data_IF_709914763826
#
_entry.id   IF_709914763826
#
_cell.length_a   1.000
_cell.length_b   1.000
_cell.length_c   1.000
_cell.angle_alpha   90.00
_cell.angle_beta   90.00
_cell.angle_gamma   90.00
#
_symmetry.space_group_name_H-M   'P 1'
#
loop_
_entity.id
_entity.type
_entity.pdbx_description
1 polymer ?
#
# COMPACT_ATOMS: atom_id res chain seq x y z
N UNK A 1 -28.73 -4.45 -32.02
CA UNK A 1 -27.96 -4.53 -30.40
C UNK A 1 -26.60 -4.57 -30.37
N UNK A 2 -25.72 -4.07 -29.83
CA UNK A 2 -24.43 -3.55 -30.21
C UNK A 2 -24.22 -3.87 -28.81
N UNK A 3 -23.23 -5.23 -28.63
CA UNK A 3 -23.34 -5.69 -26.96
C UNK A 3 -22.01 -4.53 -26.76
N UNK A 4 -22.14 -4.32 -25.48
CA UNK A 4 -21.77 -3.08 -24.78
C UNK A 4 -19.96 -3.40 -25.04
N UNK A 5 -19.26 -2.84 -25.52
CA UNK A 5 -17.41 -3.14 -26.18
C UNK A 5 -17.07 -2.51 -24.99
N UNK A 6 -15.78 -3.26 -24.28
CA UNK A 6 -15.73 -2.85 -22.91
C UNK A 6 -13.63 -2.44 -23.51
N UNK A 7 -13.47 -0.72 -23.75
CA UNK A 7 -12.41 -0.29 -24.16
C UNK A 7 -11.51 -0.28 -22.56
N UNK A 8 -10.52 -1.15 -23.00
CA UNK A 8 -9.41 -1.32 -21.99
C UNK A 8 -7.91 -0.02 -22.05
N UNK A 9 -8.59 0.97 -23.20
CA UNK A 9 -7.65 1.73 -23.31
C UNK A 9 -7.94 3.30 -22.79
N UNK A 10 -9.38 3.11 -22.12
CA UNK A 10 -10.15 4.23 -21.75
C UNK A 10 -9.41 4.93 -20.54
N UNK A 11 -9.18 6.15 -20.95
CA UNK A 11 -7.99 7.35 -19.66
C UNK A 11 -8.34 7.23 -18.45
N UNK A 12 -10.03 6.52 -17.79
CA UNK A 12 -9.96 6.03 -16.36
C UNK A 12 -9.51 4.79 -15.76
N UNK A 13 -8.31 4.28 -16.69
CA UNK A 13 -8.41 2.84 -16.23
C UNK A 13 -6.59 3.73 -16.45
N UNK A 14 -5.94 4.53 -16.14
CA UNK A 14 -4.76 4.91 -16.44
C UNK A 14 -4.42 5.33 -14.90
N UNK A 15 -3.23 5.20 -14.45
CA UNK A 15 -2.63 5.50 -12.99
C UNK A 15 -2.71 6.75 -12.97
N UNK A 16 -2.22 7.53 -11.53
CA UNK A 16 -2.62 9.08 -11.23
C UNK A 16 -1.70 9.56 -12.07
N UNK A 17 -0.50 9.70 -12.57
CA UNK A 17 0.46 10.22 -13.75
C UNK A 17 -0.28 9.87 -14.93
N UNK A 18 -1.46 9.34 -15.45
CA UNK A 18 -2.23 9.71 -16.79
C UNK A 18 -1.35 8.56 -17.84
N UNK A 19 0.22 8.14 -17.65
CA UNK A 19 1.04 7.17 -18.43
C UNK A 19 1.37 5.91 -17.99
N UNK A 20 0.88 5.25 -17.34
CA UNK A 20 0.73 3.57 -17.25
C UNK A 20 -0.40 3.14 -16.84
N UNK A 21 -0.90 1.98 -17.35
CA UNK A 21 -1.96 1.21 -16.85
C UNK A 21 -2.34 0.83 -15.77
N UNK A 22 -3.22 0.64 -15.16
CA UNK A 22 -3.65 0.43 -13.50
C UNK A 22 -2.99 -0.72 -13.14
N UNK A 23 -3.36 -1.86 -14.17
CA UNK A 23 -2.76 -2.90 -14.18
C UNK A 23 -0.92 -2.87 -13.69
N UNK A 24 -0.22 -2.10 -14.16
CA UNK A 24 0.97 -2.09 -14.56
C UNK A 24 1.24 -1.16 -13.51
N UNK A 25 0.45 -0.24 -12.59
CA UNK A 25 0.98 0.56 -11.59
C UNK A 25 0.42 -0.35 -10.48
N UNK A 26 -0.19 -0.99 -10.68
CA UNK A 26 -0.62 -2.44 -9.35
C UNK A 26 0.69 -2.95 -9.03
N UNK A 27 1.24 -3.58 -10.00
CA UNK A 27 2.37 -4.12 -10.05
C UNK A 27 2.68 -3.68 -9.02
N UNK A 28 3.91 -2.49 -9.61
CA UNK A 28 4.77 -1.80 -9.19
C UNK A 28 4.58 -1.61 -7.69
N UNK A 29 3.54 -0.82 -7.38
CA UNK A 29 2.68 -1.05 -6.11
C UNK A 29 3.19 -1.72 -5.41
N UNK A 30 3.18 -3.17 -5.87
CA UNK A 30 2.96 -4.82 -5.24
C UNK A 30 4.62 -4.60 -4.61
N UNK A 31 5.12 -4.49 -6.00
CA UNK A 31 6.48 -4.79 -5.79
C UNK A 31 7.38 -3.61 -4.66
N UNK A 32 6.91 -2.47 -4.55
CA UNK A 32 7.86 -1.16 -4.18
C UNK A 32 7.30 -1.78 -2.34
N UNK A 33 5.65 -1.87 -2.21
CA UNK A 33 5.81 -2.04 -0.77
C UNK A 33 5.83 -3.46 -0.33
N UNK A 34 6.00 -4.17 -0.82
CA UNK A 34 6.62 -5.54 -0.42
C UNK A 34 8.22 -5.29 -0.64
N UNK A 35 9.22 -4.74 -0.86
CA UNK A 35 10.39 -4.19 -0.99
C UNK A 35 10.31 -3.56 0.59
N UNK A 36 9.56 -2.44 1.03
CA UNK A 36 9.42 -2.28 2.21
C UNK A 36 9.51 -2.92 3.35
N UNK A 37 8.40 -3.37 3.39
CA UNK A 37 7.64 -4.51 4.62
C UNK A 37 9.09 -5.19 4.31
N UNK A 38 9.92 -6.21 3.72
CA UNK A 38 11.24 -6.64 3.76
C UNK A 38 12.09 -6.19 4.36
N UNK A 39 12.32 -5.27 4.13
CA UNK A 39 13.27 -4.36 4.47
C UNK A 39 13.19 -3.97 5.94
N UNK A 40 11.90 -3.45 6.22
CA UNK A 40 11.65 -3.42 7.60
C UNK A 40 12.02 -4.44 8.66
N UNK A 41 11.42 -5.59 8.39
CA UNK A 41 11.36 -7.35 8.79
C UNK A 41 12.61 -7.61 9.10
N UNK A 42 13.53 -7.30 7.98
CA UNK A 42 15.18 -7.55 7.61
C UNK A 42 16.19 -6.41 8.88
N UNK A 43 15.66 -5.12 8.40
CA UNK A 43 15.97 -4.33 9.72
C UNK A 43 15.55 -4.28 11.13
N UNK A 44 14.95 -5.26 11.56
CA UNK A 44 14.26 -5.72 12.67
C UNK A 44 15.24 -6.68 13.23
N UNK A 45 15.36 -7.68 12.15
CA UNK A 45 16.52 -8.25 12.60
C UNK A 45 17.86 -8.39 12.87
N UNK A 46 18.57 -7.18 12.48
CA UNK A 46 19.93 -6.86 12.08
C UNK A 46 19.96 -5.90 13.30
N UNK A 47 19.46 -4.53 13.60
CA UNK A 47 19.81 -3.89 13.93
C UNK A 47 18.61 -3.97 15.52
N UNK A 48 18.03 -5.44 15.81
CA UNK A 48 16.82 -5.22 17.33
C UNK A 48 15.65 -4.42 16.89
N UNK A 49 14.64 -4.92 17.82
CA UNK A 49 13.77 -3.95 17.87
C UNK A 49 13.71 -2.65 18.48
N UNK A 50 14.86 -2.49 19.21
CA UNK A 50 15.05 -1.07 20.41
C UNK A 50 14.91 0.10 19.11
N UNK A 51 15.50 -0.42 17.70
CA UNK A 51 16.66 0.94 16.85
C UNK A 51 15.10 1.40 16.17
N UNK A 52 13.97 0.29 15.82
CA UNK A 52 13.24 0.54 14.25
C UNK A 52 11.92 0.50 14.80
N UNK A 53 11.11 -0.11 15.85
CA UNK A 53 9.73 -0.56 15.71
C UNK A 53 9.85 -0.65 16.60
N UNK A 54 8.04 -0.07 17.22
CA UNK A 54 7.27 -0.99 18.35
C UNK A 54 7.14 -2.01 18.13
N UNK A 55 6.55 -2.51 19.61
CA UNK A 55 6.32 -4.35 19.09
C UNK A 55 5.27 -5.12 18.17
N UNK A 56 4.56 -4.02 18.17
CA UNK A 56 3.82 -4.29 17.40
C UNK A 56 3.81 -4.08 15.55
N UNK A 57 4.90 -3.02 15.78
CA UNK A 57 4.82 -2.55 13.92
C UNK A 57 5.64 -3.83 13.09
N UNK A 58 6.52 -4.68 13.76
CA UNK A 58 6.85 -6.06 13.30
C UNK A 58 5.41 -6.83 12.68
N UNK A 59 4.50 -7.41 13.76
CA UNK A 59 3.43 -8.19 13.17
C UNK A 59 2.94 -7.41 12.10
N UNK A 60 2.74 -5.87 12.02
CA UNK A 60 2.17 -5.23 11.24
C UNK A 60 2.61 -5.57 9.69
N UNK A 61 4.10 -5.06 9.76
CA UNK A 61 4.79 -5.01 8.50
C UNK A 61 4.52 -6.40 8.06
N UNK A 62 4.58 -7.77 8.84
CA UNK A 62 4.29 -9.02 8.36
C UNK A 62 3.28 -9.20 7.44
N UNK A 63 2.21 -8.70 8.46
CA UNK A 63 0.47 -8.83 7.57
C UNK A 63 0.60 -7.98 6.51
N UNK A 64 0.94 -6.87 6.63
CA UNK A 64 1.26 -6.41 4.91
C UNK A 64 1.78 -6.30 3.91
N UNK A 65 2.87 -7.73 4.17
CA UNK A 65 3.52 -7.96 3.32
C UNK A 65 2.81 -9.39 2.34
N UNK A 66 2.13 -9.70 3.60
CA UNK A 66 1.13 -10.86 3.41
C UNK A 66 -0.06 -10.71 2.49
N UNK A 67 -1.23 -9.46 2.62
CA UNK A 67 -1.94 -8.98 2.21
C UNK A 67 -1.83 -8.46 0.97
N UNK A 68 -0.18 -8.02 0.40
CA UNK A 68 -0.17 -7.94 -0.71
C UNK A 68 0.47 -8.66 -2.16
N UNK A 69 0.24 -9.68 -1.65
CA UNK A 69 -0.35 -11.11 -1.99
C UNK A 69 -1.69 -10.77 -2.99
N UNK A 70 -2.53 -10.17 -2.32
CA UNK A 70 -3.79 -10.53 -2.89
C UNK A 70 -4.25 -9.69 -4.19
N UNK A 71 -3.51 -8.46 -4.06
CA UNK A 71 -3.64 -7.49 -5.67
C UNK A 71 -3.15 -8.85 -7.00
N UNK A 72 -2.03 -9.16 -6.73
CA UNK A 72 -0.83 -9.92 -7.86
C UNK A 72 -2.56 -10.79 -8.35
N UNK A 73 -2.78 -12.00 -6.89
CA UNK A 73 -3.70 -12.94 -7.32
C UNK A 73 -5.07 -12.49 -8.15
N UNK A 74 -5.41 -11.74 -7.42
CA UNK A 74 -6.45 -10.77 -8.15
C UNK A 74 -6.06 -10.11 -9.91
N UNK A 75 -5.28 -9.65 -10.10
CA UNK A 75 -4.97 -9.28 -11.29
C UNK A 75 -4.61 -10.69 -12.52
N UNK A 76 -3.91 -12.20 -11.95
CA UNK A 76 -3.96 -13.55 -12.29
C UNK A 76 -5.55 -13.35 -12.47
N UNK A 77 -5.97 -13.72 -11.55
CA UNK A 77 -7.60 -14.68 -11.62
C UNK A 77 -8.75 -13.61 -11.94
N UNK A 78 -8.36 -12.48 -12.37
CA UNK A 78 -9.09 -11.50 -13.12
C UNK A 78 -10.60 -11.38 -11.98
N UNK A 79 -10.26 -11.39 -10.73
CA UNK A 79 -11.65 -11.44 -9.10
C UNK A 79 -11.30 -10.41 -8.87
N UNK A 80 -11.89 -9.41 -8.40
CA UNK A 80 -11.63 -8.29 -7.75
C UNK A 80 -11.67 -8.40 -6.52
N UNK A 81 -12.10 -9.28 -5.97
CA UNK A 81 -12.33 -9.48 -4.49
C UNK A 81 -11.15 -9.99 -4.01
N UNK A 82 -10.21 -10.57 -4.20
CA UNK A 82 -8.33 -10.33 -4.16
C UNK A 82 -8.17 -9.41 -3.43
N UNK A 83 -8.15 -7.86 -3.93
CA UNK A 83 -7.92 -6.82 -3.38
C UNK A 83 -8.56 -6.08 -2.43
N UNK A 84 -9.73 -6.88 -1.96
CA UNK A 84 -10.27 -5.94 -0.60
C UNK A 84 -9.50 -5.84 0.61
N UNK A 85 -8.79 -6.97 1.09
CA UNK A 85 -7.89 -7.24 2.44
C UNK A 85 -6.97 -6.03 2.20
N UNK A 86 -5.89 -5.98 1.43
CA UNK A 86 -4.72 -5.35 1.01
C UNK A 86 -5.82 -3.77 0.89
N UNK A 87 -6.72 -3.44 0.16
CA UNK A 87 -7.45 -2.38 0.43
C UNK A 87 -7.80 -1.97 1.85
N UNK A 88 -8.16 -2.97 2.42
CA UNK A 88 -8.96 -2.44 3.97
C UNK A 88 -8.02 -2.06 4.92
N UNK A 89 -6.46 -3.05 4.65
CA UNK A 89 -5.22 -2.45 5.25
C UNK A 89 -4.59 -1.30 5.00
N UNK A 90 -4.85 -0.92 3.71
CA UNK A 90 -4.04 0.49 3.73
C UNK A 90 -5.42 1.71 4.02
N UNK A 91 -6.09 1.23 4.06
CA UNK A 91 -7.35 2.34 4.79
C UNK A 91 -6.89 2.43 6.04
N UNK A 92 -6.77 1.37 6.93
CA UNK A 92 -6.60 0.47 8.54
C UNK A 92 -4.99 1.58 8.89
N UNK A 93 -4.60 1.25 8.26
CA UNK A 93 -2.80 2.13 8.09
C UNK A 93 -2.80 3.29 7.89
N UNK A 94 -3.45 4.00 6.65
CA UNK A 94 -4.01 5.47 7.34
C UNK A 94 -4.58 6.12 8.44
N UNK A 95 -5.70 5.70 8.89
CA UNK A 95 -6.38 6.03 10.37
C UNK A 95 -4.98 5.89 11.00
N UNK A 96 -4.66 5.26 11.31
CA UNK A 96 -3.64 4.53 12.21
C UNK A 96 -2.38 6.05 12.50
N UNK A 97 -1.88 6.16 11.03
CA UNK A 97 -0.93 7.43 10.75
C UNK A 97 -1.56 8.67 11.12
N UNK A 98 -2.91 8.74 10.32
CA UNK A 98 -3.70 10.10 11.06
C UNK A 98 -3.58 10.32 12.47
N UNK A 99 -3.88 9.09 13.18
CA UNK A 99 -3.75 9.23 14.83
C UNK A 99 -2.49 9.69 15.24
N UNK A 100 -1.25 9.13 15.25
CA UNK A 100 0.19 9.15 15.36
C UNK A 100 0.66 10.67 15.27
N UNK A 101 0.08 11.12 13.63
CA UNK A 101 0.26 12.59 13.70
C UNK A 101 -0.03 13.58 14.59
N UNK A 102 -1.06 13.79 14.79
CA UNK A 102 -1.25 14.97 16.15
C UNK A 102 -0.40 14.37 17.51
N UNK A 103 -0.41 13.11 17.69
CA UNK A 103 0.69 12.51 18.84
C UNK A 103 2.16 13.30 18.46
N UNK A 104 2.67 13.11 17.54
CA UNK A 104 4.20 13.67 17.69
C UNK A 104 3.91 15.24 17.20
N UNK A 105 2.87 15.46 16.70
CA UNK A 105 3.53 17.56 16.76
C UNK A 105 3.08 17.82 18.40
N UNK A 106 1.98 17.03 19.05
CA UNK A 106 1.58 17.34 20.62
C UNK A 106 3.03 17.25 21.67
N UNK A 107 3.98 16.41 21.48
CA UNK A 107 5.01 15.38 21.50
C UNK A 107 6.09 16.86 21.39
N UNK A 108 6.35 17.92 20.54
CA UNK A 108 6.93 18.93 20.49
C UNK A 108 6.67 19.74 21.98
N UNK A 109 5.41 20.04 22.45
CA UNK A 109 5.00 20.75 23.17
C UNK A 109 4.91 20.22 24.48
N UNK A 110 5.39 19.01 24.65
CA UNK A 110 4.91 17.70 26.21
C UNK A 110 5.70 17.01 25.65
N UNK A 111 7.51 17.78 25.46
CA UNK A 111 8.26 16.87 25.85
C UNK A 111 8.37 15.28 27.08
N UNK A 112 7.90 15.71 28.08
CA UNK A 112 7.47 14.51 29.23
C UNK A 112 6.70 13.94 28.64
N UNK A 113 5.36 13.95 28.47
CA UNK A 113 4.72 12.73 27.74
C UNK A 113 5.62 11.53 26.88
N UNK A 114 6.34 12.17 25.78
CA UNK A 114 7.19 11.49 24.91
C UNK A 114 8.58 10.67 25.54
N UNK A 115 8.76 10.98 26.51
CA UNK A 115 9.60 10.94 27.36
C UNK A 115 9.50 9.39 28.09
N UNK A 116 7.94 9.85 28.91
CA UNK A 116 7.51 8.47 29.50
C UNK A 116 7.21 7.49 28.56
N UNK A 117 6.46 8.09 27.25
CA UNK A 117 6.05 6.54 26.27
C UNK A 117 7.54 6.27 25.45
N UNK A 118 8.15 6.72 25.43
CA UNK A 118 9.86 6.03 24.91
C UNK A 118 10.50 5.09 26.06
N UNK A 119 10.02 5.82 27.64
CA UNK A 119 10.85 4.80 28.66
C UNK A 119 9.67 3.57 28.46
N UNK A 120 9.19 3.78 28.29
CA UNK A 120 7.75 2.42 28.26
C UNK A 120 8.13 1.06 27.14
N UNK A 121 8.57 1.97 25.97
CA UNK A 121 8.80 1.05 24.84
C UNK A 121 10.22 0.75 24.63
N UNK A 122 11.14 1.59 24.95
CA UNK A 122 12.83 1.36 25.09
C UNK A 122 13.67 2.24 26.45
N UNK A 123 13.07 0.99 27.68
CA UNK A 123 13.64 1.15 28.90
C UNK A 123 15.14 1.55 29.14
N UNK A 124 16.12 1.21 28.32
CA UNK A 124 17.50 1.37 28.36
C UNK A 124 17.93 2.79 27.66
N UNK A 125 17.49 3.40 26.98
CA UNK A 125 17.93 4.64 26.53
C UNK A 125 17.66 6.04 27.01
N UNK A 126 18.85 6.41 27.60
CA UNK A 126 18.91 7.48 28.32
C UNK A 126 19.63 8.47 26.90
N UNK A 127 18.43 8.71 26.34
CA UNK A 127 18.24 10.10 25.15
C UNK A 127 18.56 11.69 25.90
N UNK A 128 19.61 12.14 24.99
CA UNK A 128 19.82 13.63 25.37
C UNK A 128 18.75 14.39 24.85
N UNK A 129 18.33 15.84 25.27
CA UNK A 129 17.38 16.26 24.40
C UNK A 129 17.37 16.99 23.18
N UNK A 130 18.31 16.81 22.35
CA UNK A 130 18.38 17.07 21.23
C UNK A 130 18.47 15.62 20.40
N UNK A 131 18.39 14.28 20.82
CA UNK A 131 18.29 13.03 20.30
C UNK A 131 16.69 12.48 20.43
N UNK A 132 16.32 13.42 21.67
CA UNK A 132 14.46 13.79 21.74
C UNK A 132 14.37 14.34 20.78
N UNK A 133 14.26 15.24 20.39
CA UNK A 133 13.82 16.16 19.39
C UNK A 133 14.21 15.53 18.12
N UNK A 134 15.16 15.15 17.68
CA UNK A 134 15.60 14.47 16.76
C UNK A 134 14.57 13.33 16.11
N UNK A 135 14.12 12.37 17.27
CA UNK A 135 13.35 11.39 16.99
C UNK A 135 12.09 11.43 16.88
N UNK A 136 11.67 12.55 17.78
CA UNK A 136 10.17 12.99 17.25
C UNK A 136 9.97 13.75 15.83
N UNK A 137 11.13 14.79 15.55
CA UNK A 137 11.21 15.04 14.29
C UNK A 137 10.83 14.15 13.11
N UNK A 138 11.84 12.84 12.99
CA UNK A 138 11.97 12.07 12.48
C UNK A 138 10.45 10.96 12.03
N UNK A 139 10.15 10.55 12.86
CA UNK A 139 9.48 9.84 13.54
C UNK A 139 7.64 10.52 12.56
N UNK A 140 7.73 11.92 13.11
CA UNK A 140 6.35 12.33 12.77
C UNK A 140 6.73 12.74 11.08
N UNK A 141 7.83 12.96 10.14
CA UNK A 141 8.49 12.89 9.17
C UNK A 141 8.01 11.87 7.97
N UNK A 142 8.22 10.45 8.58
CA UNK A 142 7.95 8.93 8.71
C UNK A 142 6.57 9.03 8.46
N UNK A 143 5.87 9.61 8.97
CA UNK A 143 4.00 8.92 9.44
C UNK A 143 3.73 9.86 8.66
N UNK A 144 3.68 11.44 8.23
CA UNK A 144 3.37 12.01 6.69
C UNK A 144 3.45 11.21 5.89
N UNK A 145 5.16 10.95 5.63
CA UNK A 145 5.34 9.97 4.41
C UNK A 145 4.55 9.08 4.29
N UNK A 146 4.75 8.08 5.39
CA UNK A 146 4.21 7.08 5.08
C UNK A 146 1.78 7.06 4.95
N UNK A 147 1.67 8.05 5.14
CA UNK A 147 0.18 8.56 5.41
C UNK A 147 0.17 8.95 3.13
N UNK A 148 0.63 10.05 3.09
CA UNK A 148 0.80 10.48 1.89
C UNK A 148 1.12 9.19 0.42
N UNK A 149 1.87 8.28 0.98
CA UNK A 149 2.27 6.82 0.28
C UNK A 149 1.36 6.01 0.24
N UNK A 150 0.47 5.66 0.89
CA UNK A 150 -0.71 4.98 1.35
C UNK A 150 -1.52 5.57 0.72
N UNK A 151 -2.13 6.63 0.66
CA UNK A 151 -3.05 7.16 -0.18
C UNK A 151 -2.92 7.07 -1.46
N UNK A 152 -1.69 7.67 -2.06
CA UNK A 152 -1.15 7.29 -3.41
C UNK A 152 -1.29 5.90 -3.63
N UNK A 153 -0.71 4.95 -3.11
CA UNK A 153 -1.42 3.29 -3.25
C UNK A 153 -2.75 3.06 -2.92
N UNK A 154 -3.81 3.64 -2.24
CA UNK A 154 -4.93 3.48 -2.05
C UNK A 154 -5.67 3.56 -3.41
N UNK A 155 -5.09 4.94 -3.61
CA UNK A 155 -5.99 5.51 -4.93
C UNK A 155 -5.72 4.86 -6.29
N UNK A 156 -4.55 3.93 -6.85
CA UNK A 156 -4.04 3.33 -7.58
C UNK A 156 -4.65 1.99 -7.91
N UNK A 157 -4.43 1.49 -6.55
CA UNK A 157 -4.67 -0.38 -6.25
C UNK A 157 -6.64 -0.31 -6.52
N UNK A 158 -7.33 1.02 -5.98
CA UNK A 158 -8.27 0.94 -6.09
C UNK A 158 -8.78 1.26 -7.51
N UNK A 159 -8.68 1.99 -8.51
CA UNK A 159 -8.78 2.22 -9.88
C UNK A 159 -8.20 0.93 -10.70
N UNK A 160 -7.37 -0.01 -9.94
CA UNK A 160 -7.35 -1.02 -10.46
C UNK A 160 -8.41 -2.22 -10.07
N UNK A 161 -8.81 -2.15 -8.78
CA UNK A 161 -10.17 -3.25 -7.91
C UNK A 161 -11.08 -2.61 -9.08
N UNK A 162 -11.57 -1.43 -9.38
CA UNK A 162 -12.84 -1.37 -10.55
C UNK A 162 -12.47 -1.39 -11.83
N UNK A 163 -11.11 -1.43 -12.49
CA UNK A 163 -11.25 -1.87 -13.48
C UNK A 163 -11.13 -3.23 -14.06
N UNK A 164 -10.97 -4.22 -12.67
CA UNK A 164 -11.06 -5.79 -12.71
C UNK A 164 -12.52 -5.76 -12.77
N UNK A 165 -13.68 -5.27 -11.47
CA UNK A 165 -14.60 -5.28 -11.24
C UNK A 165 -15.69 -4.76 -13.11
N UNK A 166 -15.27 -3.47 -13.75
CA UNK A 166 -15.70 -3.46 -14.96
C UNK A 166 -15.45 -4.70 -16.00
N UNK A 167 -14.28 -4.61 -15.89
CA UNK A 167 -14.09 -6.09 -16.76
C UNK A 167 -14.70 -7.39 -16.50
N UNK A 168 -15.08 -7.72 -15.22
CA UNK A 168 -15.94 -8.59 -14.69
C UNK A 168 -17.36 -8.64 -14.84
N UNK A 169 -18.03 -7.71 -14.93
CA UNK A 169 -19.26 -7.11 -15.01
C UNK A 169 -19.51 -6.98 -16.67
N UNK A 170 -18.81 -6.59 -17.46
CA UNK A 170 -18.44 -6.57 -18.77
C UNK A 170 -18.76 -8.24 -19.76
N UNK A 171 -18.43 -9.38 -19.04
CA UNK A 171 -18.66 -10.19 -19.29
C UNK A 171 -17.47 -10.56 -19.90
N UNK A 172 -16.14 -9.86 -19.94
CA UNK A 172 -14.90 -10.23 -20.47
C UNK A 172 -14.21 -11.15 -20.21
N UNK A 173 -14.82 -12.82 -19.88
CA UNK A 173 -14.22 -14.06 -20.41
C UNK A 173 -13.10 -13.79 -21.45
N UNK A 174 -11.88 -14.09 -20.55
CA UNK A 174 -10.49 -14.09 -21.39
C UNK A 174 -10.73 -15.73 -22.41
N UNK A 175 -11.63 -16.26 -22.52
CA UNK A 175 -11.83 -17.34 -23.34
C UNK A 175 -12.40 -17.26 -25.07
N UNK A 176 -12.69 -15.39 -25.35
CA UNK A 176 -12.81 -15.41 -26.76
C UNK A 176 -11.49 -14.85 -27.33
N UNK A 177 -10.33 -15.73 -27.26
CA UNK A 177 -9.49 -15.69 -28.52
C UNK A 177 -9.73 -16.87 -29.29
N UNK A 178 -10.37 -17.36 -29.26
CA UNK A 178 -9.92 -18.44 -30.73
C UNK A 178 -11.03 -17.69 -31.73
N UNK A 179 -10.50 -17.33 -33.15
CA UNK A 179 -10.78 -17.55 -34.54
C UNK A 179 -11.27 -16.22 -35.39
N UNK A 180 -11.02 -15.17 -34.78
CA UNK A 180 -11.00 -14.15 -35.96
C UNK A 180 -10.14 -13.56 -36.74
N UNK A 181 -9.05 -14.57 -36.83
CA UNK A 181 -7.55 -14.01 -38.15
C UNK A 181 -7.56 -14.83 -38.74
N UNK A 182 -8.87 -16.60 -38.53
CA UNK A 182 -8.70 -17.35 -39.01
C UNK A 182 -9.70 -17.34 -40.82
N UNK A 183 -10.77 -16.14 -40.85
CA UNK A 183 -11.95 -16.27 -41.53
C UNK A 183 -11.37 -14.99 -42.61
N UNK A 184 -10.50 -14.30 -42.54
CA UNK A 184 -9.96 -13.18 -43.37
C UNK A 184 -9.01 -13.76 -44.14
N UNK A 185 -8.84 -14.76 -44.68
CA UNK A 185 -7.10 -14.92 -45.67
C UNK A 185 -8.12 -16.28 -46.66
N UNK A 186 -9.32 -16.41 -46.59
CA UNK A 186 -10.51 -16.75 -47.87
C UNK A 186 -11.32 -16.00 -48.68
N UNK A 187 -10.52 -15.24 -49.06
CA UNK A 187 -11.54 -14.16 -50.42
C UNK A 187 -10.17 -14.20 -51.50
#
# INVERSE_FOLDING_TARGET
MTEPYFDRLHPRYKCCCGLTHVETGTKLICGLALTIYLLSILGYFIFGPEILAGKWDLGFDILGALMVAGPLFGIKQAKPQYFLPYLCFLGLSMCIAAIRIPFFVMAYSQKSTYRTWIKNEYPEDAHDEAAINGDITYLLIAYIFEFLLNAWFLEVIYKCYKYIKDKEAAGYNDLTIPQLITSSSVQ
#
